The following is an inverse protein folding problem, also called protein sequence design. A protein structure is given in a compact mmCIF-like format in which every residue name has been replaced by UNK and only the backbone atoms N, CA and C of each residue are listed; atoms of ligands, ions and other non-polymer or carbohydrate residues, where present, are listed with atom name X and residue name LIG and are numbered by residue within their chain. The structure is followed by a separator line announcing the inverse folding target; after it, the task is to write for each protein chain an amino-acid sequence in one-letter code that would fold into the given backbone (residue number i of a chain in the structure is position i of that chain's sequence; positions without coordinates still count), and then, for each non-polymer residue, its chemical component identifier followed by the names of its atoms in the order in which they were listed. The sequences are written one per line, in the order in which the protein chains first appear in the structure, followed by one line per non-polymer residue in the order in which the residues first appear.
data_IF_108426543534
#
_entry.id   IF_108426543534
#
_cell.length_a   1.000
_cell.length_b   1.000
_cell.length_c   1.000
_cell.angle_alpha   90.00
_cell.angle_beta   90.00
_cell.angle_gamma   90.00
#
_symmetry.space_group_name_H-M   'P 1'
#
loop_
_entity.id
_entity.type
_entity.pdbx_description
1 polymer ?
#
# COMPACT_ATOMS: atom_id res chain seq x y z
N UNK A 1 59.19 32.80 -17.72
CA UNK A 1 58.28 33.70 -17.03
C UNK A 1 57.24 34.26 -18.21
N UNK A 2 56.58 33.73 -18.74
CA UNK A 2 55.21 34.50 -19.60
C UNK A 2 54.48 33.22 -19.69
N UNK A 3 53.33 32.77 -19.52
CA UNK A 3 52.23 31.96 -19.32
C UNK A 3 51.01 32.42 -18.48
N UNK A 4 50.80 33.12 -18.92
CA UNK A 4 49.71 33.59 -20.09
C UNK A 4 47.60 33.06 -18.89
N UNK A 5 47.83 34.08 -18.09
CA UNK A 5 45.91 34.10 -17.46
C UNK A 5 45.65 33.69 -19.11
N UNK A 6 44.31 32.50 -19.34
CA UNK A 6 43.12 32.46 -20.05
C UNK A 6 43.02 31.25 -19.59
N UNK A 7 41.97 31.38 -18.60
CA UNK A 7 40.95 30.28 -18.43
C UNK A 7 39.82 31.01 -17.60
N UNK A 8 39.56 31.95 -17.98
CA UNK A 8 38.14 32.51 -16.69
C UNK A 8 37.04 32.96 -17.81
N UNK A 9 36.88 32.76 -18.79
CA UNK A 9 36.02 33.45 -20.44
C UNK A 9 34.92 32.05 -20.29
N UNK A 10 35.04 30.91 -19.83
CA UNK A 10 34.13 29.66 -20.24
C UNK A 10 32.90 29.26 -19.14
N UNK A 11 32.89 30.11 -18.17
CA UNK A 11 31.76 29.40 -17.12
C UNK A 11 30.72 30.38 -17.01
N UNK A 12 30.51 31.75 -17.87
CA UNK A 12 29.67 32.68 -17.38
C UNK A 12 27.98 31.98 -17.73
N UNK A 13 27.24 32.06 -17.11
CA UNK A 13 25.95 31.74 -17.36
C UNK A 13 25.37 32.48 -18.78
N UNK A 14 24.59 31.59 -19.28
CA UNK A 14 23.72 32.29 -20.57
C UNK A 14 23.16 33.69 -20.38
N UNK A 15 22.19 33.84 -19.15
CA UNK A 15 21.70 35.31 -19.21
C UNK A 15 22.88 36.63 -18.83
N UNK A 16 24.20 35.63 -18.37
CA UNK A 16 25.18 36.66 -17.72
C UNK A 16 25.81 37.49 -19.59
N UNK A 17 26.08 36.23 -20.07
CA UNK A 17 26.46 36.59 -21.28
C UNK A 17 25.48 37.93 -22.10
N UNK A 18 24.43 36.93 -22.18
CA UNK A 18 23.30 38.22 -22.55
C UNK A 18 23.11 39.46 -22.04
N UNK A 19 23.73 39.90 -20.61
CA UNK A 19 23.42 41.02 -19.77
C UNK A 19 24.74 41.66 -20.71
N UNK A 20 26.33 40.73 -20.45
CA UNK A 20 27.39 41.77 -21.03
C UNK A 20 27.39 41.98 -22.52
N UNK A 21 26.87 41.49 -22.87
CA UNK A 21 26.87 42.01 -24.55
C UNK A 21 25.89 42.83 -24.88
N UNK A 22 24.35 43.24 -24.06
CA UNK A 22 23.82 44.61 -24.42
C UNK A 22 24.72 45.77 -23.74
N UNK A 23 24.83 45.36 -22.71
CA UNK A 23 26.08 46.71 -22.12
C UNK A 23 26.75 47.01 -23.05
N UNK A 24 27.44 46.19 -23.69
CA UNK A 24 28.29 46.45 -24.82
C UNK A 24 28.04 47.00 -26.02
N UNK A 25 26.43 46.59 -25.95
CA UNK A 25 25.52 47.77 -27.20
C UNK A 25 25.97 48.68 -26.87
N UNK A 26 25.35 49.42 -25.75
CA UNK A 26 24.44 50.17 -24.76
C UNK A 26 25.75 51.33 -24.63
N UNK A 27 27.24 50.93 -24.25
CA UNK A 27 28.40 51.58 -24.48
C UNK A 27 28.75 52.39 -25.94
N UNK A 28 28.52 51.13 -26.90
CA UNK A 28 28.66 52.03 -28.21
C UNK A 28 27.63 52.68 -28.66
N UNK A 29 26.13 52.22 -28.40
CA UNK A 29 25.35 53.46 -28.64
C UNK A 29 25.66 54.49 -28.13
N UNK A 30 25.86 55.18 -26.87
CA UNK A 30 26.41 55.88 -26.01
C UNK A 30 27.40 57.14 -27.10
N UNK A 31 28.66 56.29 -27.76
CA UNK A 31 28.89 56.63 -28.21
C UNK A 31 28.98 57.37 -29.47
N UNK A 32 28.01 56.44 -30.10
CA UNK A 32 27.45 56.88 -31.26
C UNK A 32 26.72 58.36 -30.95
N UNK A 33 25.82 58.19 -30.19
CA UNK A 33 25.17 59.09 -29.35
C UNK A 33 25.99 60.67 -29.93
N UNK A 34 26.59 60.46 -29.06
CA UNK A 34 27.83 61.51 -28.35
C UNK A 34 28.61 62.28 -29.60
N UNK A 35 29.00 61.08 -30.42
CA UNK A 35 29.14 61.96 -31.95
C UNK A 35 28.12 62.27 -32.70
N UNK A 36 27.41 62.51 -32.55
CA UNK A 36 26.24 63.32 -33.52
C UNK A 36 26.21 64.52 -32.52
N UNK A 37 26.49 64.88 -31.64
CA UNK A 37 26.28 65.88 -31.02
C UNK A 37 27.72 66.90 -31.31
N UNK A 38 28.68 66.53 -31.51
CA UNK A 38 29.82 67.08 -31.49
C UNK A 38 30.24 67.49 -32.96
N UNK A 39 29.62 66.93 -33.67
CA UNK A 39 30.06 67.20 -35.73
C UNK A 39 29.17 68.35 -35.87
N UNK A 40 29.92 69.92 -35.81
CA UNK A 40 30.44 71.06 -36.02
C UNK A 40 28.69 71.65 -37.01
N UNK A 41 28.49 72.82 -36.67
CA UNK A 41 27.40 73.85 -37.10
C UNK A 41 27.65 73.64 -37.97
N UNK A 42 28.34 73.62 -39.19
CA UNK A 42 28.88 75.04 -39.96
C UNK A 42 28.20 74.41 -41.41
N UNK A 43 27.60 72.87 -41.73
CA UNK A 43 26.97 72.44 -43.13
C UNK A 43 26.20 71.70 -42.46
N UNK A 44 24.24 72.12 -42.90
CA UNK A 44 23.42 71.30 -43.04
C UNK A 44 22.41 72.25 -42.79
N UNK A 45 21.33 71.85 -44.08
CA UNK A 45 19.66 72.52 -44.46
C UNK A 45 19.22 72.53 -43.71
N UNK A 46 18.20 73.36 -42.36
CA UNK A 46 17.30 73.22 -42.00
C UNK A 46 16.27 72.09 -41.57
N UNK A 47 15.97 71.62 -42.53
CA UNK A 47 14.59 70.59 -42.82
C UNK A 47 15.15 69.02 -42.10
N UNK A 48 16.32 68.81 -42.36
CA UNK A 48 17.01 67.95 -42.41
C UNK A 48 17.29 67.52 -40.66
N UNK A 49 17.85 68.55 -39.73
CA UNK A 49 18.26 68.69 -38.99
C UNK A 49 16.95 68.51 -37.90
N UNK A 50 15.90 69.20 -37.86
CA UNK A 50 14.54 68.69 -36.90
C UNK A 50 14.26 67.23 -37.09
N UNK A 51 14.28 66.40 -38.09
CA UNK A 51 14.22 65.01 -37.98
C UNK A 51 15.44 64.13 -37.14
N UNK A 52 16.80 64.63 -37.47
CA UNK A 52 18.20 63.81 -36.29
C UNK A 52 18.05 64.23 -35.55
N UNK A 53 17.25 65.63 -34.72
CA UNK A 53 17.30 65.68 -33.59
C UNK A 53 16.42 64.97 -32.51
N UNK A 54 15.17 64.82 -33.29
CA UNK A 54 13.78 63.70 -32.53
C UNK A 54 14.70 62.30 -32.71
N UNK A 55 15.53 61.55 -33.77
CA UNK A 55 15.50 60.46 -33.97
C UNK A 55 16.81 60.22 -32.71
N UNK A 56 17.24 61.35 -32.20
CA UNK A 56 19.05 61.38 -31.15
C UNK A 56 18.58 61.42 -29.84
N UNK A 57 16.95 61.86 -29.88
CA UNK A 57 16.62 61.79 -28.68
C UNK A 57 15.97 60.65 -28.08
N UNK A 58 15.31 59.93 -29.08
CA UNK A 58 14.30 58.54 -29.24
C UNK A 58 16.17 57.58 -28.76
N UNK A 59 17.02 57.51 -29.78
CA UNK A 59 17.97 56.52 -29.47
C UNK A 59 18.76 57.04 -28.23
N UNK A 60 18.46 58.52 -27.24
CA UNK A 60 19.30 58.69 -26.07
C UNK A 60 18.22 58.07 -25.34
N UNK A 61 17.09 57.98 -25.19
CA UNK A 61 15.44 57.44 -24.48
C UNK A 61 15.63 55.76 -24.44
N UNK A 62 16.14 55.41 -25.61
CA UNK A 62 16.45 53.59 -25.44
C UNK A 62 17.42 53.38 -24.79
N UNK A 63 18.61 54.25 -25.20
CA UNK A 63 20.24 53.94 -24.12
C UNK A 63 20.17 53.96 -22.66
N UNK A 64 19.08 55.15 -22.29
CA UNK A 64 19.10 55.33 -20.52
C UNK A 64 18.32 54.74 -20.09
N UNK A 65 17.05 54.34 -20.94
CA UNK A 65 15.75 54.17 -20.04
C UNK A 65 15.01 52.54 -20.47
N UNK A 66 15.37 52.33 -22.16
CA UNK A 66 14.90 50.82 -22.19
C UNK A 66 16.22 50.22 -21.95
N UNK A 67 17.60 50.41 -22.52
CA UNK A 67 17.84 49.26 -22.68
C UNK A 67 18.21 48.77 -20.66
N UNK A 68 18.40 49.55 -19.77
CA UNK A 68 18.89 49.01 -18.50
C UNK A 68 17.32 48.10 -17.90
N UNK A 69 16.19 48.66 -18.47
CA UNK A 69 14.61 47.60 -18.01
C UNK A 69 15.29 46.09 -18.49
N UNK A 70 15.82 46.30 -19.82
CA UNK A 70 15.86 45.21 -20.12
C UNK A 70 16.73 44.66 -19.73
N UNK A 71 17.78 45.20 -19.29
CA UNK A 71 19.01 44.04 -18.17
C UNK A 71 18.19 43.59 -17.14
N UNK A 72 17.87 44.38 -16.55
CA UNK A 72 17.00 44.15 -15.32
C UNK A 72 15.72 42.51 -15.54
N UNK A 73 14.84 43.08 -16.52
CA UNK A 73 14.20 41.95 -17.12
C UNK A 73 14.95 40.55 -17.13
N UNK A 74 15.95 40.60 -17.93
CA UNK A 74 16.38 39.43 -18.02
C UNK A 74 17.32 38.93 -16.60
N UNK A 75 17.64 39.32 -16.18
CA UNK A 75 18.73 39.21 -14.63
C UNK A 75 17.63 38.71 -13.06
N UNK A 76 15.96 39.64 -13.72
CA UNK A 76 15.16 38.88 -12.84
C UNK A 76 14.56 37.63 -13.48
N UNK A 77 14.89 36.91 -14.79
CA UNK A 77 14.27 35.66 -15.12
C UNK A 77 15.31 35.39 -15.92
N UNK A 78 16.30 35.02 -15.15
CA UNK A 78 17.67 34.13 -15.67
C UNK A 78 17.54 32.96 -15.66
N UNK A 79 17.04 31.95 -15.33
CA UNK A 79 16.51 30.52 -15.54
C UNK A 79 15.63 30.67 -16.48
N UNK A 80 15.07 30.99 -17.27
CA UNK A 80 14.39 31.11 -18.80
C UNK A 80 15.39 31.28 -19.36
N UNK A 81 16.08 31.94 -19.48
CA UNK A 81 17.67 32.12 -20.13
C UNK A 81 18.81 31.31 -20.28
N UNK A 82 18.63 30.24 -19.11
CA UNK A 82 19.97 28.99 -18.83
C UNK A 82 19.47 28.15 -20.18
N UNK A 83 17.91 27.73 -20.60
CA UNK A 83 17.59 27.22 -21.88
C UNK A 83 17.90 27.75 -22.71
N UNK A 84 19.14 27.13 -24.13
CA UNK A 84 19.54 27.55 -24.79
C UNK A 84 18.61 28.38 -26.53
N UNK A 85 17.53 27.77 -26.12
CA UNK A 85 16.74 28.76 -27.42
C UNK A 85 16.34 29.99 -26.89
N UNK A 86 15.69 29.90 -25.85
CA UNK A 86 15.28 31.65 -25.15
C UNK A 86 16.96 32.33 -25.43
N UNK A 87 17.70 31.91 -25.35
CA UNK A 87 18.76 32.53 -25.32
C UNK A 87 19.75 33.33 -26.06
N UNK A 88 19.21 32.21 -27.34
CA UNK A 88 19.94 31.89 -28.43
C UNK A 88 19.16 32.86 -29.32
N UNK A 89 17.99 33.16 -29.06
CA UNK A 89 16.73 34.11 -29.75
C UNK A 89 16.93 35.41 -29.05
N UNK A 90 17.20 35.82 -28.02
CA UNK A 90 17.89 36.80 -27.84
C UNK A 90 19.43 37.19 -28.27
N UNK A 91 19.97 36.50 -28.11
CA UNK A 91 21.38 36.53 -28.47
C UNK A 91 21.50 37.06 -30.36
N UNK A 92 20.76 36.48 -31.28
CA UNK A 92 20.61 36.90 -32.71
C UNK A 92 19.83 38.41 -32.65
N UNK A 93 18.78 38.57 -32.15
CA UNK A 93 18.29 40.35 -31.90
C UNK A 93 18.99 41.28 -31.58
N UNK A 94 20.21 40.74 -30.49
CA UNK A 94 21.24 41.40 -29.62
C UNK A 94 22.33 41.77 -30.45
N UNK A 95 22.82 40.58 -31.49
CA UNK A 95 23.72 40.66 -32.46
C UNK A 95 23.56 41.73 -33.71
N UNK A 96 21.82 41.42 -34.22
CA UNK A 96 21.10 41.98 -35.22
C UNK A 96 21.41 43.56 -34.83
N UNK A 97 21.44 43.87 -33.64
CA UNK A 97 21.75 45.65 -33.47
C UNK A 97 22.63 45.77 -33.11
N UNK A 98 23.76 45.24 -32.94
CA UNK A 98 25.06 45.55 -33.05
C UNK A 98 25.70 45.53 -33.95
N UNK A 99 25.17 44.92 -34.68
CA UNK A 99 26.16 44.89 -36.08
C UNK A 99 25.51 45.97 -36.77
N UNK A 100 24.15 46.70 -36.85
CA UNK A 100 23.95 47.71 -37.23
C UNK A 100 24.49 49.00 -36.28
N UNK A 101 25.00 49.13 -35.19
CA UNK A 101 25.52 50.23 -34.88
C UNK A 101 26.78 49.98 -35.30
N UNK A 102 27.57 49.23 -35.12
CA UNK A 102 29.17 49.09 -36.12
C UNK A 102 29.23 49.24 -37.18
N UNK A 103 28.14 48.79 -38.42
CA UNK A 103 28.84 48.89 -39.25
C UNK A 103 28.92 50.58 -39.94
N UNK A 104 29.49 51.35 -39.89
CA UNK A 104 30.11 52.93 -40.29
C UNK A 104 29.44 53.31 -41.60
N UNK A 105 28.71 53.58 -41.93
CA UNK A 105 28.16 54.29 -43.57
C UNK A 105 27.51 55.25 -43.17
N UNK A 106 27.62 55.99 -44.24
CA UNK A 106 26.63 57.25 -44.60
C UNK A 106 25.61 58.29 -44.40
N UNK A 107 24.74 56.69 -44.61
CA UNK A 107 23.59 56.82 -44.16
C UNK A 107 23.03 56.18 -42.46
N UNK A 108 23.88 56.98 -41.84
CA UNK A 108 24.27 56.49 -40.81
C UNK A 108 22.91 56.59 -39.71
N UNK A 109 22.01 57.47 -39.47
CA UNK A 109 21.34 57.91 -38.44
C UNK A 109 19.76 56.52 -38.18
N UNK A 110 19.37 57.12 -39.55
CA UNK A 110 18.14 55.87 -39.99
C UNK A 110 18.26 54.12 -40.10
N UNK A 111 18.85 54.22 -40.27
CA UNK A 111 19.50 52.60 -40.28
C UNK A 111 19.79 51.80 -38.74
N UNK A 112 20.58 52.76 -37.70
CA UNK A 112 20.66 52.54 -36.51
C UNK A 112 19.10 52.42 -35.60
N UNK A 113 18.58 53.49 -35.78
CA UNK A 113 17.29 53.97 -35.43
C UNK A 113 15.75 52.86 -35.94
N UNK A 114 15.85 52.45 -37.07
CA UNK A 114 15.41 51.41 -37.93
C UNK A 114 15.87 50.25 -36.83
N UNK A 115 17.17 49.25 -36.47
CA UNK A 115 17.78 48.62 -35.63
C UNK A 115 17.00 48.65 -34.42
N UNK A 116 16.66 50.30 -33.87
CA UNK A 116 16.50 49.78 -32.77
C UNK A 116 15.38 49.83 -32.64
N UNK A 117 14.23 50.52 -33.29
CA UNK A 117 12.60 49.84 -33.44
C UNK A 117 12.54 48.61 -33.37
N UNK A 118 13.02 48.08 -34.20
CA UNK A 118 13.20 46.59 -34.58
C UNK A 118 14.08 45.67 -33.20
N UNK A 119 14.57 45.89 -32.84
CA UNK A 119 15.09 45.27 -31.59
C UNK A 119 14.28 45.70 -30.43
N UNK A 120 13.44 47.05 -29.87
CA UNK A 120 12.62 47.16 -28.94
C UNK A 120 10.68 46.53 -29.49
N UNK A 121 10.65 45.97 -30.48
CA UNK A 121 9.47 45.13 -30.91
C UNK A 121 10.14 43.77 -30.25
N UNK A 122 10.87 43.40 -31.05
CA UNK A 122 11.77 42.01 -30.70
C UNK A 122 11.32 41.67 -28.83
N UNK A 123 11.96 42.79 -28.40
CA UNK A 123 12.24 42.60 -27.24
C UNK A 123 10.84 42.69 -26.62
N UNK A 124 9.69 43.38 -26.46
CA UNK A 124 8.32 43.48 -25.77
C UNK A 124 7.85 42.47 -26.21
N UNK A 125 7.96 41.49 -27.80
CA UNK A 125 7.75 40.25 -27.65
C UNK A 125 7.78 38.99 -26.89
N UNK A 126 9.23 39.05 -26.79
CA UNK A 126 10.39 37.89 -25.72
C UNK A 126 9.66 38.35 -24.36
N UNK A 127 9.42 39.45 -23.69
CA UNK A 127 9.14 40.39 -22.47
C UNK A 127 7.38 39.07 -22.29
N UNK A 128 6.34 39.25 -23.42
CA UNK A 128 5.50 39.45 -23.48
C UNK A 128 5.53 37.52 -23.05
N UNK A 129 5.69 36.77 -23.83
CA UNK A 129 6.13 35.26 -23.68
C UNK A 129 6.59 35.64 -22.68
N UNK A 130 7.70 35.74 -22.39
CA UNK A 130 7.83 35.38 -20.83
C UNK A 130 6.62 35.34 -19.48
N UNK A 131 6.26 36.16 -19.45
CA UNK A 131 4.30 36.65 -18.93
C UNK A 131 3.61 35.75 -19.08
N UNK A 132 3.54 35.22 -20.26
CA UNK A 132 2.97 33.88 -20.41
C UNK A 132 3.49 33.03 -19.72
N UNK A 133 4.72 32.21 -19.74
CA UNK A 133 5.24 31.21 -19.49
C UNK A 133 5.08 31.01 -18.20
N UNK A 134 5.24 32.33 -17.55
CA UNK A 134 5.40 32.76 -15.67
C UNK A 134 4.02 32.24 -15.16
N UNK A 135 2.94 32.76 -15.93
CA UNK A 135 1.56 32.35 -15.56
C UNK A 135 1.26 31.03 -15.64
N UNK A 136 1.79 30.24 -16.89
CA UNK A 136 1.31 29.18 -16.75
C UNK A 136 1.69 28.65 -16.18
N UNK A 137 3.23 28.73 -15.67
CA UNK A 137 3.89 27.79 -14.34
C UNK A 137 3.14 28.10 -13.37
N UNK A 138 3.18 29.06 -12.92
CA UNK A 138 1.74 29.43 -11.80
C UNK A 138 0.57 28.63 -11.60
N UNK A 139 -0.08 28.43 -12.87
CA UNK A 139 -1.15 28.02 -13.11
C UNK A 139 -1.00 26.10 -12.76
N UNK A 140 0.29 26.04 -13.34
CA UNK A 140 0.15 24.06 -13.08
C UNK A 140 0.80 23.82 -12.09
N UNK A 141 1.47 24.75 -11.33
CA UNK A 141 2.04 24.51 -9.67
C UNK A 141 0.68 25.08 -9.23
N UNK A 142 0.21 25.47 -9.12
CA UNK A 142 -0.80 25.96 -8.21
C UNK A 142 -2.17 25.02 -8.20
N UNK A 143 -2.92 24.62 -9.64
CA UNK A 143 -4.29 24.89 -9.49
C UNK A 143 -4.19 22.70 -9.94
N UNK A 144 -3.22 22.46 -10.88
CA UNK A 144 -2.94 21.69 -12.07
C UNK A 144 -2.27 20.93 -10.73
N UNK A 145 -1.72 20.54 -9.93
CA UNK A 145 -0.80 20.27 -9.25
C UNK A 145 -1.67 19.75 -7.71
N UNK A 146 -1.77 20.79 -7.00
CA UNK A 146 -3.42 20.59 -6.03
C UNK A 146 -4.72 19.71 -6.62
N UNK A 147 -5.11 19.63 -7.57
CA UNK A 147 -5.90 18.87 -8.51
C UNK A 147 -5.29 17.27 -8.55
N UNK A 148 -4.04 16.97 -8.91
CA UNK A 148 -3.24 15.80 -9.13
C UNK A 148 -3.09 15.52 -7.46
N UNK A 149 -2.51 16.01 -6.61
CA UNK A 149 -2.90 15.55 -5.27
C UNK A 149 -4.30 15.15 -4.55
N UNK A 150 -5.63 16.18 -4.93
CA UNK A 150 -6.76 15.42 -4.71
C UNK A 150 -7.16 14.09 -5.06
N UNK A 151 -6.88 14.11 -6.58
CA UNK A 151 -7.11 13.23 -7.68
C UNK A 151 -5.86 11.58 -6.47
N UNK A 152 -4.82 11.94 -6.26
CA UNK A 152 -3.97 10.64 -5.99
C UNK A 152 -5.01 10.53 -4.35
N UNK A 153 -5.43 11.61 -3.34
CA UNK A 153 -5.79 11.15 -1.83
C UNK A 153 -6.96 10.36 -2.64
N UNK A 154 -8.13 10.54 -3.59
CA UNK A 154 -9.53 10.13 -4.23
C UNK A 154 -9.05 9.05 -4.53
N UNK A 155 -8.08 8.62 -5.24
CA UNK A 155 -7.79 7.01 -5.57
C UNK A 155 -6.81 5.91 -4.38
N UNK A 156 -6.24 6.26 -3.91
CA UNK A 156 -5.90 5.76 -2.09
C UNK A 156 -7.22 5.37 -1.65
N UNK A 157 -8.21 6.20 -1.69
CA UNK A 157 -9.42 5.79 -0.65
C UNK A 157 -10.29 4.81 -1.81
N UNK A 158 -10.65 4.90 -3.03
CA UNK A 158 -10.84 4.06 -3.75
C UNK A 158 -10.59 2.48 -4.05
N UNK A 159 -8.69 2.34 -3.42
CA UNK A 159 -8.35 1.21 -3.61
C UNK A 159 -8.18 0.81 -1.93
N UNK A 160 -8.51 1.52 -1.02
CA UNK A 160 -9.02 0.96 0.48
C UNK A 160 -10.30 0.79 0.58
N UNK A 161 -11.24 1.47 -0.13
CA UNK A 161 -13.10 0.67 -0.41
C UNK A 161 -13.08 -1.00 -1.53
N UNK A 162 -12.54 -0.82 -2.43
CA UNK A 162 -12.13 -1.62 -3.15
C UNK A 162 -11.49 -3.28 -2.34
N UNK A 163 -10.45 -2.91 -1.72
CA UNK A 163 -9.80 -3.80 -0.65
C UNK A 163 -10.83 -4.24 0.23
N UNK A 164 -11.83 -3.31 0.53
CA UNK A 164 -12.89 -3.54 2.10
C UNK A 164 -13.77 -4.37 1.13
N UNK A 165 -14.21 -3.84 -0.09
CA UNK A 165 -15.07 -4.81 -0.56
C UNK A 165 -14.68 -6.11 -1.26
N UNK A 166 -13.59 -6.50 -1.30
CA UNK A 166 -12.77 -7.96 -1.55
C UNK A 166 -12.93 -8.74 -0.44
N UNK A 167 -12.28 -8.14 0.74
CA UNK A 167 -12.82 -8.46 1.86
C UNK A 167 -13.98 -9.03 2.67
N UNK A 168 -14.90 -8.70 2.28
CA UNK A 168 -16.31 -8.61 2.49
C UNK A 168 -16.93 -9.64 1.79
N UNK A 169 -16.40 -10.13 0.42
CA UNK A 169 -16.92 -11.03 -0.09
C UNK A 169 -16.11 -12.42 0.77
N UNK A 170 -14.50 -12.59 1.03
CA UNK A 170 -14.71 -13.67 1.51
C UNK A 170 -14.84 -13.71 2.69
N UNK A 171 -14.93 -13.20 3.78
CA UNK A 171 -15.53 -12.83 5.25
C UNK A 171 -17.27 -13.24 5.10
N UNK A 172 -17.66 -13.35 4.35
CA UNK A 172 -19.15 -13.93 4.04
C UNK A 172 -18.99 -15.07 4.01
N UNK A 173 -17.76 -16.01 3.11
CA UNK A 173 -17.72 -17.38 2.95
C UNK A 173 -17.78 -18.07 4.57
N UNK A 174 -16.53 -17.47 5.11
CA UNK A 174 -16.25 -18.02 6.40
C UNK A 174 -17.50 -17.60 7.84
N UNK A 175 -18.65 -17.13 7.39
CA UNK A 175 -19.14 -16.95 8.17
C UNK A 175 -20.55 -17.89 7.54
N UNK A 176 -20.71 -18.08 6.10
CA UNK A 176 -20.99 -19.09 5.79
C UNK A 176 -21.12 -20.61 6.79
N UNK A 177 -19.31 -20.95 5.98
CA UNK A 177 -19.18 -21.61 6.78
C UNK A 177 -18.99 -21.76 8.30
N UNK A 178 -19.35 -20.91 9.44
CA UNK A 178 -19.41 -20.88 11.04
C UNK A 178 -20.89 -21.06 10.83
N UNK A 179 -21.73 -20.90 10.21
CA UNK A 179 -23.27 -21.18 10.36
C UNK A 179 -23.79 -22.40 10.08
N UNK A 180 -23.13 -23.51 9.15
CA UNK A 180 -23.19 -24.90 8.80
C UNK A 180 -22.86 -25.50 9.63
N UNK A 181 -21.23 -24.88 10.46
CA UNK A 181 -20.33 -26.30 11.40
C UNK A 181 -21.66 -25.71 13.04
N UNK A 182 -21.99 -24.87 12.89
CA UNK A 182 -22.90 -24.42 13.80
C UNK A 182 -24.39 -25.22 13.83
N UNK A 183 -24.90 -25.75 12.28
CA UNK A 183 -25.93 -26.43 12.22
C UNK A 183 -25.81 -27.76 12.82
N UNK A 184 -24.46 -28.33 12.20
CA UNK A 184 -23.90 -29.28 12.00
C UNK A 184 -23.77 -29.64 14.09
N UNK A 185 -23.05 -28.60 14.82
CA UNK A 185 -22.57 -29.10 16.54
C UNK A 185 -24.07 -29.06 17.10
N UNK A 186 -25.05 -27.90 16.62
CA UNK A 186 -26.33 -28.41 17.25
C UNK A 186 -27.03 -29.38 16.95
N UNK A 187 -27.05 -29.86 16.06
CA UNK A 187 -27.63 -30.92 15.08
C UNK A 187 -27.27 -32.21 15.98
N UNK A 188 -25.68 -32.69 16.00
CA UNK A 188 -24.93 -33.52 16.97
C UNK A 188 -25.37 -33.56 18.28
N UNK A 189 -25.46 -32.20 18.63
CA UNK A 189 -25.85 -32.48 20.34
C UNK A 189 -27.03 -32.71 20.72
N UNK A 190 -28.11 -32.38 19.39
CA UNK A 190 -29.20 -33.24 20.05
C UNK A 190 -29.78 -34.31 19.48
N UNK A 191 -29.29 -34.97 18.61
CA UNK A 191 -28.52 -36.80 18.78
C UNK A 191 -28.02 -36.96 19.56
N UNK A 192 -27.29 -36.48 20.39
CA UNK A 192 -26.73 -37.18 21.58
C UNK A 192 -27.66 -37.42 22.81
N UNK A 193 -28.32 -36.09 23.16
CA UNK A 193 -29.14 -35.48 23.85
C UNK A 193 -30.61 -36.45 23.69
N UNK A 194 -31.07 -37.34 22.45
CA UNK A 194 -31.76 -38.09 22.25
C UNK A 194 -31.34 -39.67 22.04
N UNK A 195 -30.11 -39.81 21.84
CA UNK A 195 -29.76 -41.31 22.32
C UNK A 195 -29.59 -41.65 23.67
N UNK A 196 -29.25 -40.32 24.14
CA UNK A 196 -29.29 -40.79 26.23
C UNK A 196 -30.40 -40.90 26.57
N UNK A 197 -31.80 -40.22 26.03
CA UNK A 197 -33.09 -40.16 26.66
C UNK A 197 -33.77 -41.37 26.27
N UNK A 198 -32.86 -42.23 25.16
CA UNK A 198 -34.19 -43.35 24.16
C UNK A 198 -33.07 -44.33 24.64
N UNK A 199 -32.30 -44.38 25.42
CA UNK A 199 -31.22 -45.90 26.34
C UNK A 199 -31.74 -45.36 27.34
N UNK A 200 -31.98 -44.63 28.66
CA UNK A 200 -32.36 -44.31 29.48
C UNK A 200 -34.31 -45.56 29.43
N UNK A 201 -34.98 -44.70 28.43
CA UNK A 201 -35.79 -45.11 28.04
C UNK A 201 -36.27 -46.96 27.90
N UNK A 202 -35.09 -47.16 26.73
CA UNK A 202 -35.58 -48.84 26.80
C UNK A 202 -34.91 -49.48 28.04
N UNK A 203 -34.04 -48.80 28.68
CA UNK A 203 -34.00 -49.47 30.20
C UNK A 203 -35.35 -49.64 31.40
N UNK A 204 -35.98 -48.39 30.99
CA UNK A 204 -37.16 -48.36 32.13
C UNK A 204 -38.09 -49.54 31.16
N UNK A 205 -38.48 -49.64 30.03
CA UNK A 205 -39.19 -50.03 29.19
C UNK A 205 -38.54 -51.82 29.51
N UNK A 206 -37.28 -51.77 29.63
CA UNK A 206 -36.82 -53.12 29.76
C UNK A 206 -37.55 -54.07 31.32
N UNK A 207 -37.42 -53.14 32.24
CA UNK A 207 -37.36 -53.57 33.60
C UNK A 207 -39.38 -53.67 33.36
N UNK A 208 -40.19 -53.01 32.96
CA UNK A 208 -41.37 -52.67 33.12
C UNK A 208 -42.25 -54.23 32.22
N UNK A 209 -41.29 -54.47 31.08
CA UNK A 209 -41.36 -55.80 30.20
C UNK A 209 -40.98 -57.22 31.08
N UNK A 210 -40.03 -57.05 31.77
CA UNK A 210 -39.30 -58.14 32.60
C UNK A 210 -40.16 -58.38 34.01
N UNK A 211 -40.84 -57.23 34.44
CA UNK A 211 -41.72 -56.92 35.43
C UNK A 211 -42.98 -58.07 35.37
N UNK A 212 -43.21 -57.68 34.28
CA UNK A 212 -44.85 -57.94 33.42
C UNK A 212 -44.51 -60.00 33.68
N UNK A 213 -43.58 -60.51 33.01
CA UNK A 213 -43.53 -61.99 32.93
C UNK A 213 -42.90 -62.75 33.56
N UNK A 214 -43.33 -63.72 34.42
CA UNK A 214 -43.24 -64.70 36.10
C UNK A 214 -41.83 -65.76 35.58
N UNK A 215 -41.47 -66.01 34.32
CA UNK A 215 -40.52 -66.99 34.30
C UNK A 215 -39.40 -66.32 33.00
N UNK A 216 -38.44 -65.92 33.53
CA UNK A 216 -37.11 -65.32 32.92
C UNK A 216 -36.21 -65.66 32.67
N UNK A 217 -35.38 -66.15 31.82
CA UNK A 217 -33.77 -66.26 31.62
C UNK A 217 -33.60 -65.17 32.25
N UNK A 218 -32.39 -65.28 33.49
CA UNK A 218 -31.64 -64.43 34.00
C UNK A 218 -30.53 -64.48 33.18
N UNK A 219 -29.91 -65.23 31.99
CA UNK A 219 -28.83 -64.74 31.42
C UNK A 219 -29.46 -63.94 30.44
N UNK A 220 -30.57 -63.71 29.55
CA UNK A 220 -30.71 -63.19 28.51
C UNK A 220 -31.10 -61.83 28.93
N UNK A 221 -31.79 -61.57 30.41
CA UNK A 221 -31.86 -60.28 30.77
C UNK A 221 -30.64 -59.79 31.39
N UNK A 222 -29.53 -60.25 31.53
CA UNK A 222 -28.35 -59.36 32.09
C UNK A 222 -27.91 -59.20 30.74
N UNK A 223 -27.39 -59.84 29.78
CA UNK A 223 -27.02 -59.84 28.30
C UNK A 223 -27.63 -58.80 27.98
N UNK A 224 -28.80 -58.79 27.75
CA UNK A 224 -29.84 -57.42 27.25
C UNK A 224 -29.47 -56.20 27.80
N UNK A 225 -29.33 -55.89 29.26
CA UNK A 225 -29.19 -54.98 29.62
C UNK A 225 -26.96 -54.75 29.38
N UNK A 226 -26.74 -55.30 29.41
CA UNK A 226 -25.22 -55.00 28.93
C UNK A 226 -24.83 -54.24 27.33
N UNK A 227 -26.03 -55.43 26.40
CA UNK A 227 -25.88 -54.88 25.36
C UNK A 227 -26.54 -53.26 25.01
N UNK A 228 -27.59 -53.22 25.62
CA UNK A 228 -28.38 -52.18 25.53
C UNK A 228 -27.50 -50.61 25.84
N UNK A 229 -26.38 -51.16 27.08
CA UNK A 229 -25.32 -50.32 28.18
C UNK A 229 -24.01 -49.95 26.91
N UNK A 230 -23.73 -50.93 26.05
CA UNK A 230 -22.54 -50.96 25.10
C UNK A 230 -23.07 -50.14 24.21
N UNK A 231 -24.16 -50.42 23.29
CA UNK A 231 -24.90 -49.39 22.37
C UNK A 231 -24.90 -48.47 22.95
N UNK A 232 -25.43 -47.91 23.75
CA UNK A 232 -25.92 -46.81 23.76
C UNK A 232 -24.52 -45.65 24.73
N UNK A 233 -23.59 -46.30 25.20
CA UNK A 233 -22.45 -45.82 25.19
C UNK A 233 -21.38 -45.41 24.15
N UNK A 234 -21.50 -46.63 23.01
CA UNK A 234 -20.64 -46.39 21.68
C UNK A 234 -21.05 -44.95 21.03
N UNK A 235 -22.72 -45.60 20.85
CA UNK A 235 -23.18 -43.72 20.26
C UNK A 235 -23.46 -42.97 20.99
N UNK A 236 -23.21 -42.48 22.12
CA UNK A 236 -22.90 -41.24 22.84
C UNK A 236 -22.31 -40.44 22.20
N UNK A 237 -20.55 -41.58 22.48
CA UNK A 237 -19.35 -41.69 22.70
C UNK A 237 -19.33 -40.92 20.94
N UNK A 238 -19.86 -41.58 20.26
CA UNK A 238 -19.42 -41.06 18.31
C UNK A 238 -20.55 -39.71 18.32
N UNK A 239 -21.70 -39.72 18.99
CA UNK A 239 -22.12 -38.16 18.58
C UNK A 239 -21.60 -37.09 19.66
N UNK A 240 -20.67 -37.49 20.57
CA UNK A 240 -20.21 -36.64 21.60
C UNK A 240 -18.87 -35.78 20.98
N UNK A 241 -18.11 -36.83 20.16
CA UNK A 241 -16.91 -36.65 19.02
C UNK A 241 -17.08 -36.02 17.80
N UNK A 242 -18.15 -36.26 17.14
CA UNK A 242 -19.10 -35.53 15.70
C UNK A 242 -19.18 -33.99 16.71
N UNK A 243 -19.76 -33.84 17.58
CA UNK A 243 -20.34 -32.53 18.13
C UNK A 243 -18.78 -31.52 18.26
N UNK A 244 -17.22 -32.33 19.36
CA UNK A 244 -16.53 -31.88 19.76
C UNK A 244 -16.02 -31.27 18.11
N UNK A 245 -15.89 -32.10 17.39
CA UNK A 245 -15.09 -31.38 16.02
C UNK A 245 -15.43 -30.39 15.16
N UNK A 246 -17.25 -30.17 15.37
CA UNK A 246 -17.87 -29.85 14.40
C UNK A 246 -17.86 -28.07 15.41
N UNK A 247 -17.86 -28.21 16.43
CA UNK A 247 -17.22 -26.55 17.37
C UNK A 247 -16.20 -26.43 17.14
N UNK A 248 -15.25 -27.29 17.41
CA UNK A 248 -13.63 -26.56 16.67
C UNK A 248 -13.70 -25.97 15.40
N UNK A 249 -14.23 -26.78 14.67
CA UNK A 249 -14.33 -25.76 13.11
C UNK A 249 -15.41 -24.79 12.98
N UNK A 250 -16.01 -24.97 13.64
CA UNK A 250 -16.86 -23.23 14.08
C UNK A 250 -16.13 -22.32 14.66
N UNK A 251 -15.39 -22.56 15.73
CA UNK A 251 -14.68 -21.37 16.18
C UNK A 251 -13.54 -21.41 15.35
N UNK A 252 -12.66 -21.93 15.09
CA UNK A 252 -11.84 -21.44 13.57
C UNK A 252 -12.14 -20.84 12.56
N UNK A 253 -13.75 -21.17 12.04
CA UNK A 253 -14.19 -20.59 11.09
C UNK A 253 -14.75 -18.85 11.64
N UNK A 254 -15.40 -18.76 12.52
CA UNK A 254 -15.19 -17.72 13.64
C UNK A 254 -14.23 -16.56 13.22
N UNK A 255 -13.31 -17.12 14.22
CA UNK A 255 -11.61 -16.58 14.36
C UNK A 255 -11.06 -16.20 12.83
N UNK A 256 -11.06 -16.85 12.00
CA UNK A 256 -10.74 -16.18 10.37
C UNK A 256 -11.51 -15.62 9.77
N UNK A 257 -13.06 -15.41 9.90
CA UNK A 257 -13.89 -14.01 9.72
C UNK A 257 -13.56 -13.27 10.37
N UNK A 258 -13.48 -12.68 11.77
CA UNK A 258 -12.56 -11.96 12.38
C UNK A 258 -11.52 -11.23 11.65
N UNK A 259 -10.37 -12.41 12.07
CA UNK A 259 -8.95 -11.90 11.35
C UNK A 259 -9.21 -11.36 10.25
N UNK A 260 -9.96 -11.56 9.03
CA UNK A 260 -10.15 -11.15 7.68
C UNK A 260 -10.84 -9.85 7.70
N UNK A 261 -11.91 -9.72 9.02
CA UNK A 261 -12.42 -8.76 8.70
C UNK A 261 -11.18 -7.53 9.80
N UNK A 262 -10.79 -7.73 10.53
CA UNK A 262 -9.83 -7.24 10.92
C UNK A 262 -8.22 -6.43 10.34
N UNK A 263 -8.17 -7.17 9.31
CA UNK A 263 -7.00 -7.40 8.42
C UNK A 263 -6.57 -6.01 7.37
N UNK A 264 -7.25 -5.00 7.26
CA UNK A 264 -7.36 -3.84 6.13
C UNK A 264 -7.14 -3.04 7.45
N UNK A 265 -7.78 -2.92 8.67
CA UNK A 265 -7.52 -2.07 9.44
C UNK A 265 -6.09 -1.70 10.23
N UNK A 266 -5.22 -3.55 10.24
CA UNK A 266 -3.95 -3.42 11.03
C UNK A 266 -3.10 -3.34 10.11
N UNK A 267 -3.08 -3.41 8.77
CA UNK A 267 -2.48 -3.36 7.83
C UNK A 267 -2.65 -1.88 7.57
N UNK A 268 -3.56 -0.81 7.32
CA UNK A 268 -3.11 0.35 7.35
C UNK A 268 -2.42 1.39 8.26
N UNK A 269 -2.06 0.69 9.57
CA UNK A 269 -0.61 1.48 10.04
C UNK A 269 0.07 0.82 10.11
N UNK A 270 0.33 -0.28 9.23
CA UNK A 270 2.04 -0.33 8.30
C UNK A 270 2.59 -0.20 7.66
N UNK A 271 4.13 0.27 7.70
CA UNK A 271 4.95 0.41 6.13
C UNK A 271 4.78 -0.28 5.39
N UNK A 272 4.84 -0.28 4.09
CA UNK A 272 4.77 -1.07 3.09
C UNK A 272 5.22 -2.56 2.68
N UNK A 273 6.75 -2.42 3.51
CA UNK A 273 7.48 -3.16 3.52
C UNK A 273 6.69 -4.21 4.45
N UNK A 274 6.54 -3.89 5.54
CA UNK A 274 5.74 -4.87 6.75
C UNK A 274 4.56 -5.62 6.01
N UNK A 275 3.78 -4.90 5.45
CA UNK A 275 2.46 -5.54 4.87
C UNK A 275 2.84 -6.50 3.74
N UNK A 276 4.11 -6.50 2.94
CA UNK A 276 4.32 -7.63 2.29
C UNK A 276 4.53 -9.05 2.93
N UNK A 277 5.38 -8.41 4.59
CA UNK A 277 5.84 -9.71 5.03
C UNK A 277 4.84 -10.39 5.73
N UNK A 278 3.76 -9.76 6.12
CA UNK A 278 2.34 -9.88 6.72
C UNK A 278 1.86 -10.74 6.24
N UNK A 279 1.31 -10.09 4.80
CA UNK A 279 0.44 -10.84 3.59
C UNK A 279 1.40 -12.09 3.85
N UNK A 280 2.32 -12.64 3.35
CA UNK A 280 2.91 -14.04 2.96
C UNK A 280 2.99 -14.34 3.90
N UNK A 281 2.93 -14.20 5.35
CA UNK A 281 2.66 -15.46 6.75
C UNK A 281 1.24 -15.52 6.78
N UNK A 282 0.24 -14.50 6.88
CA UNK A 282 -0.88 -15.21 6.57
C UNK A 282 -1.80 -15.74 5.45
N UNK A 283 -0.61 -15.56 4.09
CA UNK A 283 -1.12 -16.43 3.21
C UNK A 283 -0.62 -18.29 2.91
N UNK A 284 0.50 -18.22 3.86
CA UNK A 284 1.21 -19.31 4.42
C UNK A 284 0.00 -20.55 5.47
N UNK A 285 -0.20 -19.50 6.44
CA UNK A 285 -1.42 -19.43 7.48
C UNK A 285 -3.04 -20.40 7.10
N UNK A 286 -3.07 -19.46 5.89
CA UNK A 286 -4.71 -19.66 5.73
C UNK A 286 -5.08 -20.51 4.50
N UNK A 287 -4.02 -20.13 3.83
CA UNK A 287 -4.00 -21.09 2.19
C UNK A 287 -3.13 -22.26 2.36
N UNK A 288 -3.27 -23.64 2.12
CA UNK A 288 -2.42 -24.71 2.41
C UNK A 288 -2.36 -25.49 3.64
N UNK A 289 -2.75 -25.17 4.52
CA UNK A 289 -3.20 -26.07 5.82
C UNK A 289 -3.95 -27.27 5.69
N UNK A 290 -3.56 -28.04 5.42
CA UNK A 290 -4.29 -29.64 5.84
C UNK A 290 -4.78 -29.82 7.38
N UNK A 291 -5.88 -29.99 7.08
CA UNK A 291 -7.11 -29.62 8.14
C UNK A 291 -6.23 -30.42 9.12
N UNK A 292 -5.34 -29.77 10.52
CA UNK A 292 -4.53 -30.09 11.52
C UNK A 292 -5.40 -31.82 12.36
N UNK A 293 -4.52 -32.74 11.70
CA UNK A 293 -4.94 -33.81 12.02
C UNK A 293 -4.50 -34.25 13.39
N UNK A 294 -3.37 -33.68 13.69
CA UNK A 294 -2.81 -33.85 15.12
C UNK A 294 -3.27 -33.73 16.34
N UNK A 295 -4.49 -33.11 16.42
CA UNK A 295 -5.42 -33.28 17.63
C UNK A 295 -6.52 -34.87 17.72
N UNK A 296 -7.03 -34.87 16.19
CA UNK A 296 -7.82 -36.33 16.17
C UNK A 296 -7.12 -37.75 16.32
N UNK A 297 -5.79 -37.49 16.52
CA UNK A 297 -4.69 -38.55 16.93
C UNK A 297 -4.55 -38.13 18.39
N UNK A 298 -4.34 -37.26 18.99
CA UNK A 298 -4.01 -37.03 20.41
C UNK A 298 -5.59 -37.31 21.70
N UNK A 299 -6.72 -37.33 20.82
CA UNK A 299 -7.95 -37.95 21.48
C UNK A 299 -8.05 -39.07 21.48
N UNK A 300 -7.67 -39.66 19.78
CA UNK A 300 -7.43 -41.30 19.68
C UNK A 300 -6.25 -41.48 20.70
N UNK A 301 -5.25 -41.29 21.25
CA UNK A 301 -4.39 -41.97 21.94
C UNK A 301 -4.75 -41.65 23.36
N UNK A 302 -5.58 -40.49 23.55
CA UNK A 302 -6.13 -40.73 25.31
C UNK A 302 -7.46 -41.61 25.49
N UNK A 303 -7.82 -42.04 24.41
CA UNK A 303 -9.18 -42.81 24.59
C UNK A 303 -8.43 -44.52 24.50
N UNK A 304 -7.33 -44.46 23.63
CA UNK A 304 -6.53 -45.53 23.20
C UNK A 304 -5.76 -46.18 24.54
N UNK A 305 -5.50 -45.18 25.75
CA UNK A 305 -4.91 -45.12 27.22
C UNK A 305 -6.25 -45.35 27.96
N UNK A 306 -7.35 -44.97 28.15
CA UNK A 306 -8.62 -45.30 28.77
C UNK A 306 -8.96 -46.61 28.17
N UNK A 307 -8.57 -47.12 27.32
CA UNK A 307 -9.21 -48.63 26.61
C UNK A 307 -7.90 -49.74 27.13
N UNK A 308 -6.79 -49.07 27.09
CA UNK A 308 -5.30 -49.64 27.52
C UNK A 308 -5.96 -50.07 29.12
N UNK A 309 -5.60 -49.06 29.75
CA UNK A 309 -5.66 -48.75 31.36
C UNK A 309 -7.21 -49.76 32.10
N UNK A 310 -8.53 -49.41 30.95
CA UNK A 310 -10.16 -50.64 31.44
C UNK A 310 -9.38 -52.51 31.40
N UNK A 311 -8.77 -52.26 30.05
CA UNK A 311 -8.32 -53.68 29.83
C UNK A 311 -7.52 -54.21 31.12
N UNK A 312 -5.96 -53.59 31.57
CA UNK A 312 -5.43 -53.82 31.95
C UNK A 312 -6.14 -54.09 33.61
N UNK A 313 -7.00 -53.36 34.42
CA UNK A 313 -7.94 -53.18 35.11
C UNK A 313 -8.71 -54.49 34.98
N UNK A 314 -9.48 -54.99 34.05
CA UNK A 314 -10.36 -56.08 33.79
C UNK A 314 -9.22 -57.52 34.01
N UNK A 315 -7.78 -57.49 33.81
CA UNK A 315 -7.28 -58.42 33.35
C UNK A 315 -6.52 -58.47 35.16
N UNK A 316 -6.25 -57.46 35.90
CA UNK A 316 -5.58 -57.78 37.10
C UNK A 316 -6.72 -58.11 37.75
N UNK A 317 -8.29 -57.61 37.79
CA UNK A 317 -10.12 -57.91 38.07
C UNK A 317 -9.38 -59.52 38.28
N UNK A 318 -9.06 -60.03 36.87
CA UNK A 318 -9.45 -61.46 36.51
C UNK A 318 -8.13 -62.56 37.03
N UNK A 319 -7.09 -61.70 37.55
CA UNK A 319 -6.07 -62.49 37.86
C UNK A 319 -6.28 -61.98 39.61
N UNK A 320 -7.04 -61.41 40.31
CA UNK A 320 -7.26 -61.28 41.53
C UNK A 320 -8.44 -62.67 42.08
N UNK A 321 -9.71 -62.50 40.96
CA UNK A 321 -10.69 -63.81 41.35
C UNK A 321 -9.77 -64.98 41.31
N UNK A 322 -9.14 -64.94 40.38
CA UNK A 322 -8.17 -66.52 39.98
C UNK A 322 -7.27 -66.67 41.64
N UNK A 323 -6.83 -65.86 42.17
CA UNK A 323 -6.13 -65.96 43.00
C UNK A 323 -6.75 -66.26 44.56
N UNK A 324 -8.41 -65.96 44.57
CA UNK A 324 -8.90 -65.81 45.92
C UNK A 324 -9.44 -67.65 45.71
N UNK A 325 -9.26 -68.21 44.68
CA UNK A 325 -9.91 -69.90 44.68
C UNK A 325 -8.68 -70.26 46.36
N UNK A 326 -9.19 -70.76 47.73
CA UNK A 326 -8.59 -71.13 48.61
C UNK A 326 -8.14 -72.26 48.34
N UNK A 327 -6.70 -72.12 48.98
CA UNK A 327 -5.88 -73.04 49.32
C UNK A 327 -6.24 -73.20 51.08
N UNK A 328 -5.91 -74.57 51.35
CA UNK A 328 -6.54 -75.27 52.57
C UNK A 328 -7.27 -76.55 52.56
N UNK A 329 -6.87 -77.30 53.06
CA UNK A 329 -5.49 -78.00 53.18
C UNK A 329 -5.17 -79.32 53.63
N UNK A 330 -4.61 -80.03 53.40
CA UNK A 330 -4.22 -81.74 53.73
C UNK A 330 -3.51 -81.62 54.99
N UNK A 331 -4.05 -81.78 56.37
CA UNK A 331 -2.63 -82.66 57.40
C UNK A 331 -3.39 -83.75 57.84
N UNK A 332 -2.76 -85.04 57.53
CA UNK A 332 -2.82 -86.29 58.04
C UNK A 332 -2.28 -86.15 59.35
N UNK A 333 -2.28 -87.47 59.90
CA UNK A 333 -1.79 -88.53 61.14
C UNK A 333 -2.74 -88.69 62.45
N UNK A 334 -2.59 -89.87 62.84
CA UNK A 334 -3.84 -90.47 63.52
C UNK A 334 -3.43 -90.70 65.20
N UNK A 335 -3.59 -91.00 66.04
CA UNK A 335 -3.87 -91.95 66.44
C UNK A 335 -4.60 -92.61 67.89
N UNK A 336 -5.02 -93.76 68.04
CA UNK A 336 -5.67 -94.63 69.15
C UNK A 336 -7.01 -94.26 69.92
N UNK A 337 -7.53 -95.62 69.63
CA UNK A 337 -8.29 -96.56 70.87
C UNK A 337 -9.60 -95.88 71.75
N UNK A 338 -10.43 -96.84 72.18
CA UNK A 338 -11.07 -97.13 73.17
C UNK A 338 -12.29 -96.94 73.54
N UNK A 339 -13.68 -97.08 73.24
CA UNK A 339 -14.45 -98.36 73.93
C UNK A 339 -14.67 -99.33 73.18
#
# INVERSE_FOLDING_TARGET
MSESTNVTENNLSNSEKLVNEIQSVKLHLGNFIDSIGENNPQDVVISADMGRRRISDILKGFNNRKIPKYIAIIENNSHFFENDEFAEILWNEINSLRSKIFQRSNNKIDYIYDGVLTFVEKFENIKLSLISLQNANNLIEGELQSSINEVKEKIKDFDSVRLALEHRETSSIYLELHNKYNEEYESNNLYFYSVLGLSVFFTILSILITASFKSIDWILFVSSKVLILAVGITLCTLFLRRAAHAKKLKEQAYQTHVEINAFPIHVRSLKDEDKHELIKELALKYFGKELDQTQNDKIGDLMQDQLSAGTELIKASAELVKSVKPSGGNTDSGNDAVK
#
